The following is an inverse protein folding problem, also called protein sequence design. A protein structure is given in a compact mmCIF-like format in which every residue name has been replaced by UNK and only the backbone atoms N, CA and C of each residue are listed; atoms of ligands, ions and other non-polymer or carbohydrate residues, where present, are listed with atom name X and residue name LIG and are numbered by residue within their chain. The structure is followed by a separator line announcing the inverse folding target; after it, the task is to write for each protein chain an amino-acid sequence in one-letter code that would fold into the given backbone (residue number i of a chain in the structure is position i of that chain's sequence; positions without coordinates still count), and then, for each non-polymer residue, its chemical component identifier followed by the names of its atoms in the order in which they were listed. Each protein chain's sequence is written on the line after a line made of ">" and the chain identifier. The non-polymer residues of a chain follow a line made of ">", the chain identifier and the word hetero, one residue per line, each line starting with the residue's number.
data_IF_872856912398
#
_entry.id   IF_872856912398
#
_cell.length_a   1.000
_cell.length_b   1.000
_cell.length_c   1.000
_cell.angle_alpha   90.00
_cell.angle_beta   90.00
_cell.angle_gamma   90.00
#
_symmetry.space_group_name_H-M   'P 1'
#
loop_
_entity.id
_entity.type
_entity.pdbx_description
1 polymer ?
#
# COMPACT_ATOMS: atom_id res chain seq x y z
N UNK A 1 -15.85 13.42 15.34
CA UNK A 1 -14.90 13.57 14.79
C UNK A 1 -14.97 14.26 13.57
N UNK A 2 -14.29 15.41 13.25
CA UNK A 2 -14.45 15.71 12.11
C UNK A 2 -13.62 14.89 10.97
N UNK A 3 -14.13 14.94 9.77
CA UNK A 3 -13.40 14.13 8.45
C UNK A 3 -12.13 14.70 7.69
N UNK A 4 -11.33 14.23 7.88
CA UNK A 4 -10.13 14.96 7.68
C UNK A 4 -9.91 14.33 5.69
N UNK A 5 -10.05 15.36 5.03
CA UNK A 5 -10.00 15.06 3.86
C UNK A 5 -8.08 15.04 2.78
N UNK A 6 -8.10 14.39 1.98
CA UNK A 6 -6.86 14.59 1.23
C UNK A 6 -6.93 15.32 -0.05
N UNK A 7 -5.44 15.39 0.08
CA UNK A 7 -5.25 16.03 -1.37
C UNK A 7 -3.84 15.97 -2.27
N UNK A 8 -4.16 15.13 -3.50
CA UNK A 8 -3.31 13.96 -4.14
C UNK A 8 -2.77 15.24 -5.23
N UNK A 9 -1.64 15.43 -5.30
CA UNK A 9 -0.95 16.21 -6.63
C UNK A 9 -0.58 15.17 -7.44
N UNK A 10 -1.52 14.89 -8.73
CA UNK A 10 -1.65 14.52 -9.54
C UNK A 10 -1.11 14.85 -10.91
N UNK A 11 -0.50 15.47 -11.18
CA UNK A 11 0.45 16.62 -12.54
C UNK A 11 1.44 15.92 -12.88
N UNK A 12 1.55 14.90 -12.03
CA UNK A 12 3.27 14.29 -13.07
C UNK A 12 2.85 13.26 -13.60
N UNK A 13 3.52 12.87 -14.51
CA UNK A 13 2.75 11.69 -15.22
C UNK A 13 3.48 10.25 -14.91
N UNK A 14 3.95 10.30 -13.91
CA UNK A 14 4.74 9.21 -13.05
C UNK A 14 3.18 8.88 -12.13
N UNK A 15 2.21 9.28 -11.73
CA UNK A 15 1.13 9.02 -11.24
C UNK A 15 0.48 7.59 -11.70
N UNK A 16 0.57 7.31 -12.82
CA UNK A 16 0.39 6.28 -13.84
C UNK A 16 0.98 4.81 -13.74
N UNK A 17 2.25 5.36 -13.71
CA UNK A 17 3.22 3.75 -13.85
C UNK A 17 2.69 2.67 -12.28
N UNK A 18 2.99 1.55 -12.98
CA UNK A 18 2.14 0.35 -12.23
C UNK A 18 3.21 -0.24 -11.86
N UNK A 19 3.19 -0.18 -10.29
CA UNK A 19 3.86 -1.31 -9.80
C UNK A 19 3.23 -2.20 -8.75
N UNK A 20 3.28 -3.70 -9.13
CA UNK A 20 2.19 -4.50 -9.26
C UNK A 20 1.33 -4.74 -9.20
N UNK A 21 1.04 -4.29 -10.63
CA UNK A 21 -0.57 -3.64 -11.03
C UNK A 21 -1.24 -2.55 -10.97
N UNK A 22 -0.89 -2.25 -9.43
CA UNK A 22 -1.72 -0.94 -8.88
C UNK A 22 -0.66 0.54 -9.54
N UNK A 23 -1.05 1.92 -10.02
CA UNK A 23 -0.65 2.60 -10.01
C UNK A 23 -0.39 3.48 -9.00
N UNK A 24 0.87 4.14 -8.79
CA UNK A 24 0.95 4.97 -7.89
C UNK A 24 -0.03 5.64 -7.28
N UNK A 25 -0.34 6.31 -8.25
CA UNK A 25 -1.81 7.07 -7.31
C UNK A 25 -2.87 5.92 -6.78
N UNK A 26 -3.26 4.70 -7.34
CA UNK A 26 -4.14 3.81 -7.30
C UNK A 26 -3.96 3.74 -5.84
N UNK A 27 -2.50 3.35 -5.84
CA UNK A 27 -2.40 2.75 -4.45
C UNK A 27 -2.47 3.77 -3.40
N UNK A 28 -1.98 4.71 -3.49
CA UNK A 28 -1.83 6.26 -2.80
C UNK A 28 -3.81 6.32 -2.02
N UNK A 29 -4.63 6.21 -2.87
CA UNK A 29 -6.44 6.37 -3.21
C UNK A 29 -6.40 5.29 -1.94
N UNK A 30 -6.09 4.32 -2.39
CA UNK A 30 -6.56 2.41 -1.60
C UNK A 30 -5.89 2.91 -0.17
N UNK A 31 -4.71 3.39 -0.21
CA UNK A 31 -3.88 3.53 1.56
C UNK A 31 -4.97 4.59 2.26
N UNK A 32 -5.50 5.85 1.81
CA UNK A 32 -6.26 6.52 2.27
C UNK A 32 -7.63 6.64 2.56
N UNK A 33 -8.37 5.39 1.80
CA UNK A 33 -9.38 5.17 1.91
C UNK A 33 -9.33 3.93 2.85
N UNK A 34 -8.54 3.39 2.79
CA UNK A 34 -8.73 2.02 3.86
C UNK A 34 -8.08 2.91 5.54
N UNK A 35 -7.69 4.62 5.69
CA UNK A 35 -7.17 4.93 6.76
C UNK A 35 -8.64 5.80 7.44
N UNK A 36 -9.65 5.79 6.37
CA UNK A 36 -11.05 6.37 6.56
C UNK A 36 -11.45 7.67 6.51
N UNK A 37 -10.36 7.85 4.79
CA UNK A 37 -10.34 8.92 4.57
C UNK A 37 -11.57 9.20 3.21
N UNK A 38 -12.57 10.24 3.53
CA UNK A 38 -13.69 9.76 2.78
C UNK A 38 -13.69 10.28 1.49
N UNK A 39 -13.02 11.79 1.83
CA UNK A 39 -12.82 12.78 0.62
C UNK A 39 -11.63 12.84 -0.05
N UNK A 40 -11.52 12.51 -1.09
CA UNK A 40 -9.99 12.87 -1.89
C UNK A 40 -10.01 13.25 -3.17
N UNK A 41 -9.62 14.64 -3.07
CA UNK A 41 -8.95 15.58 -4.16
C UNK A 41 -8.12 15.29 -5.46
N UNK A 42 -8.21 14.75 -6.34
CA UNK A 42 -6.85 14.73 -7.19
C UNK A 42 -6.41 15.86 -8.28
N UNK A 43 -5.50 16.70 -7.97
CA UNK A 43 -4.94 17.74 -8.81
C UNK A 43 -4.32 17.09 -9.96
N UNK A 44 -4.69 17.76 -11.01
CA UNK A 44 -4.26 17.34 -12.56
C UNK A 44 -4.53 18.39 -13.40
N UNK A 45 -3.22 18.10 -14.78
CA UNK A 45 -3.37 18.95 -15.77
C UNK A 45 -4.43 18.37 -16.80
N UNK A 46 -4.66 19.90 -17.35
CA UNK A 46 -5.92 19.04 -18.29
C UNK A 46 -5.35 17.92 -19.62
N UNK A 47 -4.05 18.25 -19.77
CA UNK A 47 -3.29 17.15 -20.89
C UNK A 47 -3.17 15.70 -20.18
N UNK A 48 -3.45 15.36 -18.62
CA UNK A 48 -3.16 14.62 -17.88
C UNK A 48 -4.76 13.77 -17.09
N UNK A 49 -4.67 12.47 -17.84
CA UNK A 49 -5.85 12.22 -17.04
C UNK A 49 -5.00 10.75 -16.10
N UNK A 50 -5.15 11.15 -14.48
CA UNK A 50 -4.47 10.17 -13.76
C UNK A 50 -5.12 9.26 -13.77
N UNK A 51 -6.56 8.89 -13.66
CA UNK A 51 -7.53 8.03 -13.36
C UNK A 51 -7.56 7.21 -14.69
N UNK A 52 -7.39 7.67 -15.95
CA UNK A 52 -7.11 6.57 -16.71
C UNK A 52 -6.81 5.10 -17.15
N UNK A 53 -5.63 5.03 -16.29
CA UNK A 53 -5.05 4.14 -16.32
C UNK A 53 -5.00 2.86 -14.86
N UNK A 54 -5.95 2.87 -14.21
CA UNK A 54 -6.52 2.51 -13.07
C UNK A 54 -6.52 1.14 -13.15
N UNK A 55 -6.08 0.03 -12.78
CA UNK A 55 -6.44 -1.39 -12.79
C UNK A 55 -7.36 -2.16 -12.32
N UNK A 56 -7.82 -1.37 -11.12
CA UNK A 56 -9.03 -2.07 -10.42
C UNK A 56 -9.63 -0.99 -9.91
N UNK A 57 -11.23 -0.89 -9.64
CA UNK A 57 -11.96 -0.36 -9.03
C UNK A 57 -12.11 0.39 -8.09
N UNK A 58 -11.80 2.05 -7.76
CA UNK A 58 -11.30 2.50 -6.60
C UNK A 58 -12.72 2.55 -5.33
N UNK A 59 -12.04 2.18 -4.14
CA UNK A 59 -12.22 1.39 -2.97
C UNK A 59 -14.56 2.46 -2.73
N UNK A 60 -15.04 2.39 -2.58
CA UNK A 60 -17.09 2.33 -2.34
C UNK A 60 -16.60 3.65 -1.24
N UNK A 61 -15.51 3.38 -0.15
CA UNK A 61 -15.82 4.05 1.13
C UNK A 61 -14.59 5.42 1.23
N UNK A 62 -14.28 5.58 -0.28
CA UNK A 62 -14.10 7.39 -0.41
C UNK A 62 -14.71 7.59 -1.64
N UNK A 63 -15.06 8.80 -2.12
CA UNK A 63 -15.15 9.91 -2.80
C UNK A 63 -14.20 10.67 -3.47
N UNK A 64 -13.92 10.33 -5.10
CA UNK A 64 -12.38 10.84 -5.46
C UNK A 64 -13.32 11.81 -6.43
N UNK A 65 -12.94 13.08 -6.23
CA UNK A 65 -13.13 14.09 -6.96
C UNK A 65 -11.71 14.44 -7.55
N UNK A 66 -12.14 14.94 -9.28
CA UNK A 66 -11.14 15.43 -10.03
C UNK A 66 -10.83 16.82 -10.26
N UNK A 67 -9.78 17.67 -9.79
CA UNK A 67 -9.68 18.85 -9.83
C UNK A 67 -8.61 19.62 -10.95
N UNK A 68 -9.06 20.23 -11.53
CA UNK A 68 -7.89 20.30 -13.10
C UNK A 68 -7.58 21.36 -12.43
N UNK A 69 -6.11 21.90 -12.40
CA UNK A 69 -5.85 23.07 -12.12
C UNK A 69 -5.21 24.16 -13.02
N UNK A 70 -4.65 25.36 -13.36
CA UNK A 70 -3.90 25.54 -13.77
C UNK A 70 -2.36 25.59 -14.46
N UNK A 71 -1.61 25.91 -15.37
CA UNK A 71 -0.57 25.54 -14.94
C UNK A 71 0.48 26.93 -14.41
N UNK A 72 -0.22 27.96 -14.16
CA UNK A 72 0.05 29.45 -13.68
C UNK A 72 0.57 29.42 -12.20
N UNK A 73 -0.91 28.84 -11.39
CA UNK A 73 -0.82 28.75 -9.99
C UNK A 73 -2.20 26.87 -9.90
N UNK A 74 -1.17 26.54 -9.81
CA UNK A 74 -1.30 24.90 -9.74
C UNK A 74 -2.09 24.82 -7.83
N UNK A 75 -1.95 25.98 -7.74
CA UNK A 75 -2.43 25.76 -6.00
C UNK A 75 -3.98 26.70 -5.39
N UNK A 76 -4.20 27.13 -6.61
CA UNK A 76 -5.13 28.32 -6.47
C UNK A 76 -6.33 27.28 -5.56
N UNK A 77 -6.71 26.28 -6.01
CA UNK A 77 -7.70 25.54 -5.80
C UNK A 77 -7.69 24.97 -4.16
N UNK A 78 -6.06 24.74 -4.49
CA UNK A 78 -6.07 24.00 -2.74
C UNK A 78 -5.91 25.10 -1.76
N UNK A 79 -6.11 26.31 -1.91
CA UNK A 79 -6.17 27.37 -1.03
C UNK A 79 -7.31 27.76 -0.61
N UNK A 80 -8.40 27.51 -2.03
CA UNK A 80 -9.79 27.52 -1.87
C UNK A 80 -10.83 26.28 -1.01
N UNK A 81 -10.25 25.21 -1.09
CA UNK A 81 -9.88 24.20 -0.61
C UNK A 81 -10.00 24.64 1.16
N UNK A 82 -8.22 24.77 1.56
CA UNK A 82 -8.25 25.25 2.99
C UNK A 82 -9.06 26.25 3.25
N UNK A 83 -9.52 27.32 3.25
CA UNK A 83 -10.59 28.24 3.22
C UNK A 83 -11.82 27.77 3.65
N UNK A 84 -12.74 26.71 3.05
CA UNK A 84 -13.91 26.31 2.83
C UNK A 84 -13.36 24.90 4.15
N UNK A 85 -12.64 24.32 4.43
CA UNK A 85 -12.20 23.28 5.30
C UNK A 85 -12.41 23.59 6.43
N UNK A 86 -13.66 22.60 7.05
CA UNK A 86 -13.46 23.26 8.52
C UNK A 86 -12.77 21.79 9.17
N UNK A 87 -12.30 20.85 8.33
CA UNK A 87 -11.54 20.12 8.96
C UNK A 87 -9.51 20.12 8.49
N UNK A 88 -9.13 19.48 8.94
CA UNK A 88 -7.62 19.38 8.34
C UNK A 88 -7.41 18.53 6.67
N UNK A 89 -6.77 18.94 5.94
CA UNK A 89 -6.45 18.63 4.54
C UNK A 89 -4.98 17.68 4.73
N UNK A 90 -4.63 16.38 4.42
CA UNK A 90 -3.53 15.64 3.99
C UNK A 90 -3.45 16.13 2.78
N UNK A 91 -1.92 16.34 2.54
CA UNK A 91 -1.60 17.16 1.41
C UNK A 91 -0.03 15.79 0.88
N UNK A 92 -0.45 15.01 -0.58
CA UNK A 92 0.21 13.96 -1.07
C UNK A 92 0.62 14.37 -1.87
N UNK A 93 1.81 13.59 -2.57
CA UNK A 93 2.21 13.90 -3.64
C UNK A 93 2.08 12.58 -4.47
N UNK A 94 1.48 12.38 -5.72
CA UNK A 94 0.68 11.52 -6.45
C UNK A 94 1.68 10.31 -7.07
N UNK A 95 2.61 10.81 -7.06
CA UNK A 95 4.10 10.07 -7.37
C UNK A 95 4.64 9.53 -6.66
N UNK A 96 4.30 9.12 -5.14
CA UNK A 96 5.23 9.46 -3.96
C UNK A 96 4.23 7.94 -3.69
N UNK A 97 5.71 6.62 -3.22
CA UNK A 97 4.97 6.04 -2.73
C UNK A 97 5.08 5.73 -0.48
N UNK A 98 3.49 5.99 -0.46
CA UNK A 98 3.61 6.36 0.85
C UNK A 98 3.49 5.58 1.83
N UNK A 99 4.07 5.36 3.29
CA UNK A 99 4.50 4.55 4.05
C UNK A 99 2.89 4.77 4.80
N UNK A 100 2.03 3.75 4.98
CA UNK A 100 0.65 4.16 5.97
C UNK A 100 0.80 4.74 7.34
N UNK A 101 1.47 3.98 7.85
CA UNK A 101 2.65 4.34 9.20
C UNK A 101 2.97 5.77 9.46
N UNK A 102 3.06 6.88 8.01
CA UNK A 102 3.07 8.05 7.91
C UNK A 102 1.86 8.39 8.02
N UNK A 103 0.74 8.04 7.07
CA UNK A 103 -0.50 8.18 6.88
C UNK A 103 -1.53 8.41 8.17
N UNK A 104 -0.98 7.37 8.91
CA UNK A 104 -1.95 6.69 9.72
C UNK A 104 -1.40 7.99 11.51
N UNK A 105 -0.13 8.03 10.98
CA UNK A 105 0.92 9.44 12.42
C UNK A 105 -0.07 10.77 11.74
N UNK A 106 -0.19 11.18 10.56
CA UNK A 106 -0.70 12.25 10.19
C UNK A 106 -2.24 12.49 10.81
N UNK A 107 -2.54 11.58 10.45
CA UNK A 107 -4.32 11.55 10.92
C UNK A 107 -5.09 12.05 12.24
N UNK A 108 -3.38 11.09 12.86
CA UNK A 108 -4.02 11.32 14.72
C UNK A 108 -3.35 12.40 15.26
N UNK A 109 -2.59 13.31 14.12
CA UNK A 109 -2.12 14.76 14.79
C UNK A 109 -3.28 15.95 14.95
N UNK A 110 -3.41 16.68 16.14
CA UNK A 110 -4.54 17.64 15.34
C UNK A 110 -3.76 18.86 15.20
N UNK A 111 -2.86 19.01 14.59
CA UNK A 111 -1.73 20.03 14.59
C UNK A 111 -1.49 20.13 12.86
N UNK A 112 -0.86 21.45 12.31
CA UNK A 112 -0.31 21.36 10.95
C UNK A 112 1.29 20.76 11.23
N UNK A 113 1.49 20.09 10.32
CA UNK A 113 2.63 19.52 10.19
C UNK A 113 3.20 18.78 9.09
N UNK A 114 4.46 19.31 8.87
CA UNK A 114 5.03 18.73 7.38
C UNK A 114 5.84 17.59 8.08
N UNK A 115 6.02 15.96 7.12
CA UNK A 115 6.50 15.08 7.69
C UNK A 115 7.68 14.64 6.17
N UNK A 116 9.19 14.41 6.74
CA UNK A 116 10.00 14.53 5.08
C UNK A 116 10.24 13.16 5.73
N UNK A 117 10.81 12.15 4.39
CA UNK A 117 11.30 11.15 5.20
C UNK A 117 12.61 11.29 5.25
N UNK A 118 12.92 10.36 5.90
CA UNK A 118 14.71 10.40 5.96
C UNK A 118 15.13 9.45 5.32
N UNK A 119 14.61 8.47 4.62
CA UNK A 119 15.14 7.50 3.93
C UNK A 119 14.81 7.76 2.41
N UNK A 120 14.75 6.86 1.22
CA UNK A 120 15.26 6.70 0.01
C UNK A 120 16.13 7.72 -1.00
N UNK A 121 16.45 7.62 -2.38
CA UNK A 121 17.06 8.25 -3.01
C UNK A 121 16.45 9.34 -3.80
N UNK A 122 15.64 9.33 -3.10
CA UNK A 122 14.78 11.04 -3.25
C UNK A 122 13.50 11.17 -2.36
N UNK A 123 13.85 11.75 -1.53
CA UNK A 123 12.61 12.11 -0.14
C UNK A 123 11.89 12.83 -0.19
N UNK A 124 10.51 11.68 -0.67
CA UNK A 124 9.20 12.33 -0.18
C UNK A 124 8.96 13.25 0.66
N UNK A 125 7.39 13.67 0.88
CA UNK A 125 7.23 14.72 1.56
C UNK A 125 5.69 14.85 1.89
N UNK A 126 4.93 14.49 3.34
CA UNK A 126 3.59 14.45 3.47
C UNK A 126 3.35 15.41 4.54
N UNK A 127 1.87 16.35 4.38
CA UNK A 127 1.54 17.06 5.29
C UNK A 127 -0.01 16.74 5.47
N UNK A 128 -0.13 17.49 7.06
CA UNK A 128 -1.18 17.27 7.42
C UNK A 128 -1.81 19.53 7.87
N UNK A 129 -2.46 19.52 7.26
CA UNK A 129 -2.23 21.41 6.96
C UNK A 129 -4.24 21.53 7.15
N UNK A 130 -4.25 22.71 8.48
CA UNK A 130 -5.81 23.29 8.18
C UNK A 130 -5.58 24.97 7.65
N UNK A 131 -6.73 25.53 7.36
CA UNK A 131 -6.87 26.61 7.67
C UNK A 131 -5.80 27.65 7.76
N UNK A 132 -5.33 27.13 9.09
CA UNK A 132 -4.33 28.01 9.85
C UNK A 132 -2.94 28.30 9.13
N UNK A 133 -2.91 27.54 8.06
CA UNK A 133 -1.31 27.57 7.74
C UNK A 133 -1.88 28.15 5.61
N UNK A 134 -3.49 28.55 6.00
CA UNK A 134 -3.75 29.13 4.84
C UNK A 134 -2.71 30.39 4.32
N UNK A 135 -2.02 31.09 5.22
CA UNK A 135 -2.00 33.04 4.90
C UNK A 135 -0.17 32.16 4.27
N UNK A 136 0.46 30.87 4.83
CA UNK A 136 1.67 30.51 4.14
C UNK A 136 1.59 29.85 2.92
N UNK A 137 0.30 29.37 2.62
CA UNK A 137 0.38 28.89 0.97
C UNK A 137 -0.09 30.02 0.15
N UNK A 138 -0.59 30.93 0.43
CA UNK A 138 -1.03 32.96 -0.01
C UNK A 138 0.40 33.05 -0.67
N UNK A 139 1.84 33.51 -0.18
CA UNK A 139 3.14 33.82 0.10
C UNK A 139 4.17 32.88 -0.90
N UNK A 140 3.55 31.95 -1.06
CA UNK A 140 4.41 30.60 -1.75
C UNK A 140 3.91 30.55 -3.29
N UNK A 141 4.96 31.00 -3.91
CA UNK A 141 4.50 30.87 -5.21
C UNK A 141 5.55 29.84 -5.97
N UNK A 142 5.55 28.32 -5.99
CA UNK A 142 6.02 27.39 -6.60
C UNK A 142 4.54 26.71 -7.36
N UNK A 143 5.26 25.98 -8.02
CA UNK A 143 4.93 24.59 -9.01
C UNK A 143 4.82 23.56 -8.55
N UNK A 144 5.67 23.35 -7.47
CA UNK A 144 5.78 21.84 -7.05
C UNK A 144 5.59 21.80 -5.58
N UNK A 145 4.52 20.31 -5.21
CA UNK A 145 4.15 20.43 -3.47
C UNK A 145 5.38 20.15 -2.89
N UNK A 146 6.19 19.26 -3.17
CA UNK A 146 7.44 19.10 -2.44
C UNK A 146 7.95 20.05 -2.06
N UNK A 147 8.39 21.03 -2.77
CA UNK A 147 8.51 22.32 -2.47
C UNK A 147 8.23 23.31 -1.63
N UNK A 148 6.77 23.16 -1.95
CA UNK A 148 5.89 24.51 -1.45
C UNK A 148 6.16 23.98 0.02
N UNK A 149 5.99 23.15 0.39
CA UNK A 149 6.10 22.19 1.87
C UNK A 149 7.10 22.77 2.62
N UNK A 150 8.24 22.45 1.49
CA UNK A 150 9.68 22.51 2.35
C UNK A 150 10.01 23.96 2.52
N UNK A 151 9.63 24.85 1.69
CA UNK A 151 9.48 26.23 1.65
C UNK A 151 8.34 26.48 3.42
N UNK A 152 7.62 26.18 3.13
CA UNK A 152 7.16 26.30 4.53
C UNK A 152 7.29 25.95 5.84
N UNK A 153 7.84 24.76 5.54
CA UNK A 153 8.63 24.52 7.07
C UNK A 153 10.65 25.46 7.28
N UNK A 154 10.78 25.67 6.08
CA UNK A 154 11.76 26.68 5.95
C UNK A 154 11.80 28.22 6.73
N UNK A 155 9.97 28.86 6.93
CA UNK A 155 9.90 29.80 6.83
C UNK A 155 8.90 29.76 8.13
N UNK A 156 9.80 28.38 9.11
CA UNK A 156 9.06 27.70 10.75
C UNK A 156 7.56 27.69 10.63
N UNK A 157 6.75 28.17 9.66
CA UNK A 157 5.11 28.31 9.72
C UNK A 157 4.55 27.15 10.08
N UNK A 158 5.17 26.04 9.67
CA UNK A 158 4.40 24.29 9.90
C UNK A 158 5.60 23.83 10.75
N UNK A 159 5.11 23.03 11.58
CA UNK A 159 5.72 22.13 12.09
C UNK A 159 6.58 20.85 11.68
N UNK A 160 8.06 20.58 11.64
CA UNK A 160 8.46 19.99 11.21
C UNK A 160 8.88 18.58 11.91
N UNK A 161 8.10 17.67 11.24
CA UNK A 161 8.91 15.89 12.04
C UNK A 161 9.50 15.30 11.02
N UNK A 162 10.52 14.10 11.20
CA UNK A 162 10.89 13.57 10.67
C UNK A 162 10.51 12.17 10.43
N UNK A 163 10.28 11.12 9.78
CA UNK A 163 10.11 9.89 9.52
C UNK A 163 10.22 9.22 10.70
N UNK A 164 12.13 9.21 10.80
CA UNK A 164 12.68 8.52 11.99
C UNK A 164 12.30 8.37 13.27
N UNK A 165 11.08 9.86 13.49
CA UNK A 165 10.41 9.39 15.12
C UNK A 165 9.60 8.52 15.13
N UNK A 166 8.96 7.55 14.08
CA UNK A 166 7.88 6.36 13.81
C UNK A 166 8.60 6.00 14.36
N UNK A 167 8.04 4.23 15.09
CA UNK A 167 8.28 2.93 15.66
C UNK A 167 8.85 1.85 14.10
N UNK A 168 9.85 1.70 13.59
CA UNK A 168 9.92 0.70 12.52
C UNK A 168 9.88 -0.46 12.55
N UNK A 169 9.35 -0.67 13.72
CA UNK A 169 8.88 -2.57 13.68
C UNK A 169 7.64 -2.58 13.03
N UNK A 170 7.06 -3.34 12.40
CA UNK A 170 6.19 -4.08 12.33
C UNK A 170 6.08 -5.19 12.89
N UNK A 171 4.75 -5.14 13.30
CA UNK A 171 4.32 -6.68 14.43
C UNK A 171 4.20 -7.88 13.49
N UNK A 172 2.63 -7.57 12.38
CA UNK A 172 2.56 -8.41 11.22
C UNK A 172 3.65 -8.64 10.51
N UNK A 173 4.46 -7.99 10.28
CA UNK A 173 5.74 -8.63 9.47
C UNK A 173 7.07 -9.09 10.69
N UNK A 174 7.09 -8.92 11.60
CA UNK A 174 8.28 -9.19 12.45
C UNK A 174 9.55 -8.70 12.06
N UNK A 175 9.32 -7.46 11.23
CA UNK A 175 10.53 -6.59 11.30
C UNK A 175 10.32 -5.16 10.57
N UNK A 176 11.46 -4.76 10.90
CA UNK A 176 12.28 -3.44 11.05
C UNK A 176 12.33 -2.82 9.61
N UNK A 177 11.50 -1.59 9.60
CA UNK A 177 11.36 -1.16 7.93
C UNK A 177 11.29 0.22 8.38
N UNK A 178 12.56 1.33 7.84
CA UNK A 178 12.12 2.82 8.22
C UNK A 178 11.41 3.24 7.71
N UNK A 179 10.13 4.04 8.34
CA UNK A 179 9.04 4.66 8.15
C UNK A 179 9.42 5.59 6.44
N UNK A 180 8.76 5.54 5.48
CA UNK A 180 9.47 5.69 4.64
C UNK A 180 8.37 6.87 3.55
N UNK A 181 8.87 7.71 2.46
CA UNK A 181 7.75 8.44 1.83
C UNK A 181 8.87 8.61 0.58
N UNK A 182 8.53 7.57 -0.85
CA UNK A 182 9.64 7.64 -1.86
C UNK A 182 8.99 8.43 -2.87
N UNK A 183 9.89 9.36 -3.61
CA UNK A 183 9.32 10.41 -4.55
C UNK A 183 9.81 9.44 -5.32
N UNK A 184 9.09 9.63 -6.55
CA UNK A 184 9.20 8.28 -7.78
C UNK A 184 8.75 9.40 -8.76
N UNK A 185 11.01 9.70 -9.93
CA UNK A 185 10.75 10.78 -10.83
C UNK A 185 11.61 9.83 -11.97
N UNK A 186 12.13 8.56 -11.32
CA UNK A 186 13.04 7.89 -12.38
C UNK A 186 12.99 6.49 -12.51
N UNK A 187 13.61 5.78 -13.01
CA UNK A 187 13.81 4.53 -13.13
C UNK A 187 14.32 3.85 -11.49
N UNK A 188 15.75 4.49 -11.52
CA UNK A 188 16.60 3.83 -10.09
C UNK A 188 15.54 4.20 -9.24
N UNK A 189 14.84 5.12 -8.81
CA UNK A 189 13.80 5.33 -7.71
C UNK A 189 12.68 4.60 -7.95
N UNK A 190 11.94 3.97 -8.78
CA UNK A 190 11.08 3.36 -8.82
C UNK A 190 11.46 1.57 -8.37
N UNK A 191 12.98 1.40 -8.90
CA UNK A 191 13.33 0.01 -8.51
C UNK A 191 13.64 -0.13 -6.38
N UNK A 192 13.56 0.97 -6.53
CA UNK A 192 14.16 1.24 -5.08
C UNK A 192 12.91 1.38 -4.46
N UNK A 193 11.86 1.69 -5.03
CA UNK A 193 10.16 1.71 -4.34
C UNK A 193 10.03 0.46 -4.12
N UNK A 194 10.17 -0.15 -5.60
CA UNK A 194 9.35 -1.60 -6.00
C UNK A 194 10.48 -2.34 -4.79
N UNK A 195 11.44 -2.82 -4.33
CA UNK A 195 12.29 -3.40 -3.49
C UNK A 195 12.10 -3.09 -1.97
N UNK A 196 11.66 -1.97 -1.93
CA UNK A 196 10.89 -2.00 -0.46
C UNK A 196 9.57 -1.98 -0.20
N UNK A 197 8.21 -1.98 -1.58
CA UNK A 197 7.49 -2.47 -1.35
C UNK A 197 7.15 -4.14 -1.16
N UNK A 198 8.62 -4.73 -2.04
CA UNK A 198 8.70 -5.98 -1.50
C UNK A 198 8.86 -6.72 -0.39
N UNK A 199 9.90 -5.84 0.05
CA UNK A 199 10.45 -5.82 1.54
C UNK A 199 9.18 -6.22 2.92
N UNK A 200 8.08 -4.79 2.80
CA UNK A 200 7.29 -4.78 3.51
C UNK A 200 5.89 -5.85 2.88
N UNK A 201 6.31 -6.40 1.76
CA UNK A 201 4.93 -7.15 1.48
C UNK A 201 5.32 -8.99 1.99
N UNK A 202 6.63 -9.10 2.54
CA UNK A 202 7.21 -10.08 3.05
C UNK A 202 7.62 -10.48 4.59
N UNK A 203 6.72 -11.07 5.09
CA UNK A 203 6.63 -11.54 6.76
C UNK A 203 8.43 -12.04 7.08
N UNK A 204 8.66 -11.28 8.27
CA UNK A 204 9.95 -11.90 8.61
C UNK A 204 9.61 -12.83 9.62
N UNK A 205 9.64 -14.63 8.71
CA UNK A 205 9.85 -15.69 9.07
C UNK A 205 11.27 -16.05 9.81
N UNK A 206 11.05 -16.65 10.90
CA UNK A 206 12.60 -17.11 11.08
C UNK A 206 12.76 -18.78 10.88
N UNK A 207 12.26 -19.21 10.01
CA UNK A 207 12.27 -20.97 9.59
C UNK A 207 13.82 -20.76 7.49
N UNK A 208 14.00 -20.98 7.71
CA UNK A 208 15.37 -21.20 6.59
C UNK A 208 14.66 -21.18 5.38
N UNK A 209 13.37 -22.26 5.37
CA UNK A 209 12.67 -22.32 3.61
C UNK A 209 11.91 -21.22 3.69
N UNK A 210 11.16 -21.12 4.83
CA UNK A 210 10.10 -19.84 4.59
C UNK A 210 10.83 -18.53 4.10
N UNK A 211 12.09 -18.60 4.53
CA UNK A 211 12.80 -17.29 4.37
C UNK A 211 14.14 -17.25 3.16
N UNK A 212 14.28 -18.25 2.54
CA UNK A 212 14.66 -18.48 1.46
C UNK A 212 14.63 -19.05 -0.06
N UNK A 213 13.36 -20.24 0.16
CA UNK A 213 13.25 -21.07 -0.64
C UNK A 213 11.67 -20.30 -1.31
N UNK A 214 10.67 -20.47 -0.26
CA UNK A 214 9.74 -19.84 -0.37
C UNK A 214 9.26 -18.61 -1.49
N UNK A 215 10.61 -17.64 -1.00
CA UNK A 215 9.99 -16.20 -0.93
C UNK A 215 10.06 -15.80 -2.34
N UNK A 216 11.27 -16.31 -3.46
CA UNK A 216 11.11 -16.45 -5.13
C UNK A 216 10.24 -16.97 -5.77
N UNK A 217 9.58 -18.18 -5.30
CA UNK A 217 8.63 -18.57 -5.93
C UNK A 217 7.10 -17.93 -5.58
N UNK A 218 7.46 -17.50 -4.43
CA UNK A 218 5.68 -16.83 -3.99
C UNK A 218 6.02 -15.10 -4.78
N UNK A 219 6.81 -14.84 -5.01
CA UNK A 219 6.99 -13.33 -5.89
C UNK A 219 7.06 -13.47 -7.20
N UNK A 220 7.65 -14.49 -7.58
CA UNK A 220 7.31 -15.29 -9.43
C UNK A 220 5.61 -15.38 -9.76
N UNK A 221 5.15 -16.19 -8.64
CA UNK A 221 3.96 -16.34 -9.20
C UNK A 221 3.33 -15.34 -8.71
N UNK A 222 3.18 -14.45 -7.87
CA UNK A 222 1.97 -13.17 -7.83
C UNK A 222 2.33 -12.33 -8.73
N UNK A 223 3.64 -12.48 -9.41
CA UNK A 223 3.97 -11.34 -10.71
C UNK A 223 2.86 -11.77 -11.30
N UNK A 224 3.21 -12.77 -12.18
CA UNK A 224 2.31 -13.99 -12.90
C UNK A 224 0.71 -13.73 -12.98
N UNK A 225 -0.06 -13.57 -11.30
CA UNK A 225 -1.07 -13.65 -11.17
C UNK A 225 -1.86 -11.85 -11.06
N UNK A 226 -0.85 -11.06 -10.92
CA UNK A 226 -0.88 -10.07 -10.91
C UNK A 226 -1.74 -9.18 -12.41
N UNK A 227 -1.05 -9.54 -13.74
CA UNK A 227 -1.62 -8.97 -14.56
C UNK A 227 -3.00 -9.97 -15.58
N UNK A 228 -3.31 -11.13 -15.10
CA UNK A 228 -4.26 -11.50 -14.85
C UNK A 228 -5.82 -11.40 -14.07
N UNK A 229 -5.34 -10.24 -13.05
CA UNK A 229 -6.11 -9.61 -12.30
C UNK A 229 -6.97 -10.49 -11.21
N UNK A 230 -6.42 -11.66 -11.10
CA UNK A 230 -6.60 -12.62 -10.02
C UNK A 230 -6.71 -11.88 -8.50
N UNK A 231 -7.63 -12.47 -7.58
CA UNK A 231 -8.03 -11.66 -6.45
C UNK A 231 -7.67 -12.82 -5.33
N UNK A 232 -6.62 -12.19 -3.97
CA UNK A 232 -5.93 -12.82 -3.31
C UNK A 232 -7.13 -13.93 -3.02
N UNK A 233 -8.60 -13.56 -2.53
CA UNK A 233 -9.55 -14.77 -2.46
C UNK A 233 -9.61 -15.86 -3.48
N UNK A 234 -9.32 -15.90 -4.17
CA UNK A 234 -9.44 -16.70 -5.19
C UNK A 234 -7.81 -17.79 -5.35
N UNK A 235 -7.11 -17.45 -4.95
CA UNK A 235 -5.46 -17.96 -4.82
C UNK A 235 -6.23 -18.76 -3.31
N UNK A 236 -6.44 -18.33 -2.33
CA UNK A 236 -7.08 -18.69 -1.60
C UNK A 236 -7.53 -19.94 -0.97
N UNK A 237 -9.13 -20.12 -1.85
CA UNK A 237 -9.96 -20.83 -2.53
C UNK A 237 -9.36 -21.71 -3.16
N UNK A 238 -8.27 -21.82 -3.87
CA UNK A 238 -8.04 -22.49 -4.82
C UNK A 238 -6.53 -23.52 -4.04
N UNK A 239 -5.85 -22.71 -3.42
CA UNK A 239 -4.90 -23.59 -2.74
C UNK A 239 -5.89 -24.49 -1.39
N UNK A 240 -6.61 -24.22 -0.79
CA UNK A 240 -8.01 -25.18 -0.14
C UNK A 240 -8.23 -26.38 -0.71
N UNK A 241 -8.12 -26.12 -1.93
CA UNK A 241 -9.07 -27.50 -3.13
C UNK A 241 -7.74 -27.95 -2.83
N UNK A 242 -6.66 -27.81 -3.39
CA UNK A 242 -5.40 -28.57 -3.75
C UNK A 242 -5.13 -29.43 -1.87
N UNK A 243 -5.23 -28.58 -1.06
CA UNK A 243 -5.37 -29.34 0.25
C UNK A 243 -6.32 -30.61 0.40
N UNK A 244 -7.48 -30.09 0.16
CA UNK A 244 -8.40 -31.06 0.01
C UNK A 244 -8.01 -32.43 -0.70
N UNK A 245 -7.90 -31.95 -1.97
CA UNK A 245 -7.23 -33.57 -2.98
C UNK A 245 -6.04 -33.85 -2.09
N UNK A 246 -4.75 -33.31 -1.41
CA UNK A 246 -3.86 -33.48 -1.08
C UNK A 246 -4.53 -34.57 0.22
N UNK A 247 -5.33 -34.40 1.49
CA UNK A 247 -5.90 -35.50 2.26
C UNK A 247 -6.70 -36.63 1.83
N UNK A 248 -7.04 -36.58 0.37
CA UNK A 248 -7.75 -37.68 -0.25
C UNK A 248 -6.46 -38.63 -0.34
N UNK A 249 -5.61 -37.80 -1.16
CA UNK A 249 -4.25 -38.86 -1.69
C UNK A 249 -3.68 -39.69 -0.38
N UNK A 250 -3.49 -38.71 0.88
CA UNK A 250 -2.84 -39.69 1.85
C UNK A 250 -3.58 -40.29 2.30
N UNK A 251 -5.23 -40.47 2.59
CA UNK A 251 -5.93 -41.73 2.82
C UNK A 251 -5.91 -42.59 2.14
N UNK A 252 -5.86 -42.61 0.66
CA UNK A 252 -5.55 -43.48 0.08
C UNK A 252 -3.80 -43.76 -0.18
N UNK A 253 -3.06 -43.72 0.53
CA UNK A 253 -1.66 -44.16 0.92
C UNK A 253 -0.89 -43.46 -0.45
N UNK A 254 -1.64 -42.37 -1.48
CA UNK A 254 -0.48 -42.10 -2.36
C UNK A 254 0.04 -41.09 -1.69
N UNK A 255 1.40 -41.40 -0.57
CA UNK A 255 2.09 -40.55 -0.08
C UNK A 255 2.86 -39.61 -0.50
N UNK A 256 3.28 -39.95 -1.68
CA UNK A 256 4.29 -38.95 -2.59
C UNK A 256 3.56 -37.81 -3.05
N UNK A 257 2.21 -38.28 -3.62
CA UNK A 257 1.53 -37.32 -4.56
C UNK A 257 0.54 -36.38 -3.64
N UNK A 258 0.55 -36.52 -2.78
CA UNK A 258 -0.32 -36.14 -1.38
C UNK A 258 0.62 -35.17 -0.89
N UNK A 259 1.52 -35.49 -0.82
CA UNK A 259 3.25 -34.46 -0.31
C UNK A 259 3.35 -33.48 -1.37
N UNK A 260 3.26 -34.04 -2.52
CA UNK A 260 3.63 -32.60 -3.72
C UNK A 260 2.76 -31.91 -3.53
N UNK A 261 1.76 -32.47 -3.33
CA UNK A 261 0.49 -31.44 -3.38
C UNK A 261 0.20 -30.73 -2.44
N UNK A 262 0.12 -30.79 -1.42
CA UNK A 262 0.54 -30.10 0.27
C UNK A 262 1.38 -29.34 0.03
N UNK A 263 2.80 -29.59 -0.82
CA UNK A 263 4.00 -28.68 -0.79
C UNK A 263 3.32 -27.27 -1.68
N UNK A 264 2.56 -27.83 -3.22
CA UNK A 264 2.41 -26.95 -4.08
C UNK A 264 1.32 -25.77 -2.88
N UNK A 265 0.24 -26.46 -2.19
CA UNK A 265 -0.66 -25.88 -1.51
C UNK A 265 0.03 -24.95 -0.79
N UNK A 266 1.23 -25.27 0.23
CA UNK A 266 1.77 -24.12 1.16
C UNK A 266 2.45 -23.31 0.65
N UNK A 267 3.01 -23.47 -0.63
CA UNK A 267 3.70 -22.15 -1.59
C UNK A 267 2.40 -21.31 -2.15
N UNK A 268 1.16 -21.74 -2.56
CA UNK A 268 0.13 -20.72 -2.80
C UNK A 268 -0.52 -20.01 -1.91
N UNK A 269 -0.56 -20.55 -0.55
CA UNK A 269 -1.15 -20.09 0.67
C UNK A 269 0.12 -18.76 1.11
N UNK A 270 1.02 -18.97 0.88
CA UNK A 270 2.35 -17.54 0.50
C UNK A 270 2.37 -16.55 -0.27
N UNK A 271 1.42 -16.91 -1.65
CA UNK A 271 1.27 -16.27 -2.59
C UNK A 271 -0.08 -15.60 -2.07
N UNK A 272 -1.46 -15.98 -2.11
CA UNK A 272 -2.55 -14.93 -1.79
C UNK A 272 -1.99 -13.54 -0.95
N UNK A 273 -1.47 -14.07 0.34
CA UNK A 273 -0.77 -13.11 1.39
C UNK A 273 -0.03 -12.00 0.24
N UNK A 274 0.88 -12.73 -0.01
CA UNK A 274 1.84 -11.36 -0.50
C UNK A 274 0.75 -11.02 -1.93
N UNK A 275 -0.14 -11.52 -2.94
CA UNK A 275 -0.78 -10.81 -3.86
C UNK A 275 -2.13 -9.79 -3.13
N UNK A 276 -1.93 -9.90 -1.49
CA UNK A 276 -3.02 -8.91 -0.56
C UNK A 276 -2.22 -8.24 -0.61
N UNK A 277 -1.14 -7.49 -0.07
CA UNK A 277 -0.22 -6.82 0.20
C UNK A 277 0.23 -5.71 -0.73
N UNK A 278 0.72 -6.71 -1.69
CA UNK A 278 0.94 -6.07 -3.11
C UNK A 278 -0.08 -5.22 -4.03
N UNK A 279 -0.90 -5.87 -3.80
CA UNK A 279 -2.12 -5.29 -4.91
C UNK A 279 -3.28 -4.34 -3.59
N UNK A 280 -2.73 -4.31 -1.93
CA UNK A 280 -3.78 -3.84 -1.28
C UNK A 280 -5.22 -4.09 -1.19
N UNK A 281 -5.12 -5.51 -1.48
CA UNK A 281 -6.71 -6.24 -1.93
C UNK A 281 -7.29 -6.92 -0.67
N UNK A 282 -6.37 -6.80 0.59
CA UNK A 282 -6.89 -7.78 1.77
C UNK A 282 -8.46 -7.65 1.99
N UNK A 283 -9.19 -8.43 2.72
CA UNK A 283 -10.31 -9.12 3.07
C UNK A 283 -10.22 -9.62 4.35
N UNK A 284 -10.72 -9.06 5.79
CA UNK A 284 -11.11 -9.96 6.81
C UNK A 284 -11.45 -11.56 6.46
N UNK A 285 -12.28 -11.78 5.53
CA UNK A 285 -12.88 -12.78 5.64
C UNK A 285 -11.65 -13.92 4.55
N UNK A 286 -10.87 -13.12 3.42
CA UNK A 286 -9.64 -13.99 3.55
C UNK A 286 -8.71 -14.45 4.37
N UNK A 287 -7.99 -13.59 5.46
CA UNK A 287 -6.83 -13.92 6.54
C UNK A 287 -7.84 -14.72 7.03
N UNK A 288 -9.41 -14.45 7.61
CA UNK A 288 -9.84 -15.43 8.49
C UNK A 288 -9.82 -17.03 7.74
N UNK A 289 -10.03 -17.07 6.42
CA UNK A 289 -9.71 -18.15 5.62
C UNK A 289 -8.53 -18.68 5.50
N UNK A 290 -7.70 -18.06 5.37
CA UNK A 290 -6.30 -19.13 5.27
C UNK A 290 -5.92 -19.32 6.82
N UNK A 291 -6.13 -18.17 8.07
CA UNK A 291 -5.76 -18.68 9.34
C UNK A 291 -6.68 -19.91 9.89
N UNK A 292 -8.23 -20.19 9.06
CA UNK A 292 -8.57 -21.67 9.98
C UNK A 292 -8.55 -22.26 8.67
N UNK A 293 -8.11 -22.22 7.70
CA UNK A 293 -7.45 -23.30 6.68
C UNK A 293 -6.34 -24.05 7.15
N UNK A 294 -5.62 -23.22 7.25
CA UNK A 294 -4.23 -23.73 7.78
C UNK A 294 -4.00 -24.66 9.01
N UNK A 295 -5.15 -23.80 9.95
CA UNK A 295 -4.79 -24.92 11.54
C UNK A 295 -5.71 -25.96 10.67
N UNK A 296 -6.90 -26.63 9.93
CA UNK A 296 -7.38 -27.54 9.60
C UNK A 296 -6.57 -28.55 9.12
N UNK A 297 -6.45 -27.70 7.82
CA UNK A 297 -5.44 -29.10 6.98
C UNK A 297 -3.92 -29.51 7.86
N UNK A 298 -3.03 -28.54 8.23
CA UNK A 298 -2.18 -28.96 9.47
C UNK A 298 -2.59 -30.40 10.06
N UNK A 299 -3.61 -30.35 10.69
CA UNK A 299 -4.34 -31.24 11.77
C UNK A 299 -4.48 -32.65 10.64
N UNK A 300 -5.43 -32.58 9.57
CA UNK A 300 -6.52 -33.12 8.82
C UNK A 300 -5.62 -34.21 7.93
N UNK A 301 -3.93 -33.76 7.79
CA UNK A 301 -3.20 -34.61 6.57
C UNK A 301 -2.60 -35.59 7.57
N UNK A 302 -2.05 -34.93 9.24
CA UNK A 302 -1.04 -36.36 9.85
C UNK A 302 -2.52 -36.92 10.02
N UNK A 303 -3.86 -37.00 10.53
CA UNK A 303 -4.87 -37.83 11.20
C UNK A 303 -4.85 -38.72 9.81
N UNK A 304 -4.76 -38.14 8.22
CA UNK A 304 -4.84 -39.06 7.11
C UNK A 304 -4.45 -40.00 6.64
N UNK A 305 -2.62 -39.38 7.13
CA UNK A 305 -1.51 -40.14 7.23
C UNK A 305 -1.65 -41.64 8.29
N UNK A 306 -1.80 -40.89 9.69
CA UNK A 306 -1.95 -41.92 10.25
C UNK A 306 -2.71 -42.61 10.32
N UNK A 307 -3.96 -42.70 10.15
CA UNK A 307 -4.97 -43.95 10.03
C UNK A 307 -4.88 -44.66 8.56
N UNK A 308 -4.03 -44.13 7.50
CA UNK A 308 -3.55 -45.10 6.55
C UNK A 308 -2.63 -45.61 6.98
N UNK A 309 -1.71 -45.65 7.89
CA UNK A 309 -0.64 -46.17 8.38
C UNK A 309 -1.10 -47.41 9.64
N UNK A 310 -2.10 -46.91 10.37
CA UNK A 310 -2.89 -47.60 11.25
C UNK A 310 -3.20 -49.34 11.13
#
# INVERSE_FOLDING_TARGET
>A
MQTVSAWIDARHPWVNRKMWGLTLLERNIRELARLGVEKIYIATSQRLNPLRHLNYSLPKSATVETVIVSEHDPFAPLRVLLQQADAAVLLLQGHALNDRRILRRLLALDMDVVLVSAVGQNPGVAARVSSQSLPVFQELHTHDLAQLLRQAMDKHMILQKNSNSLNPYIANLRREVQPFILKIESNAQYREAKSVLEQTAHKGVNDFVAKFIHPPLEFGLARALVPMKVSPNQVTIFWLLLAAVATVLFLRGQILAGSLLAALSGILDGVDGKLARLTLRYSHAGDLLDHVGNTIFDAIWYLAMGWYFS
#
